data_IF_093821796347
#
_entry.id   IF_093821796347
#
_cell.length_a   1.000
_cell.length_b   1.000
_cell.length_c   1.000
_cell.angle_alpha   90.00
_cell.angle_beta   90.00
_cell.angle_gamma   90.00
#
_symmetry.space_group_name_H-M   'P 1'
#
loop_
_entity.id
_entity.type
_entity.pdbx_description
1 polymer ?
#
# COMPACT_ATOMS: atom_id res chain seq x y z
N UNK A 1 6.73 18.39 -5.18
CA UNK A 1 7.24 19.62 -6.52
C UNK A 1 8.25 19.95 -5.99
N UNK A 2 8.32 20.84 -4.83
CA UNK A 2 9.65 21.85 -4.53
C UNK A 2 11.20 21.17 -5.01
N UNK A 3 11.24 19.87 -4.83
CA UNK A 3 12.21 18.60 -5.63
C UNK A 3 12.82 19.08 -6.87
N UNK A 4 11.66 18.84 -7.66
CA UNK A 4 12.26 19.18 -8.77
C UNK A 4 12.09 20.64 -9.48
N UNK A 5 11.30 21.33 -8.86
CA UNK A 5 11.98 22.98 -8.97
C UNK A 5 13.43 23.21 -8.68
N UNK A 6 13.81 22.55 -7.16
CA UNK A 6 15.34 23.02 -7.02
C UNK A 6 15.64 21.97 -7.78
N UNK A 7 15.67 20.69 -8.43
CA UNK A 7 16.51 20.28 -9.76
C UNK A 7 16.75 20.83 -10.80
N UNK A 8 15.57 21.66 -11.39
CA UNK A 8 15.72 22.61 -12.14
C UNK A 8 16.46 24.10 -11.97
N UNK A 9 16.77 24.64 -11.09
CA UNK A 9 17.13 25.41 -10.33
C UNK A 9 15.85 26.46 -10.08
N UNK A 10 15.03 26.88 -10.50
CA UNK A 10 13.41 27.27 -10.33
C UNK A 10 13.08 27.51 -8.45
N UNK A 11 13.00 28.99 -8.49
CA UNK A 11 12.39 29.40 -6.93
C UNK A 11 11.43 29.40 -7.02
N UNK A 12 10.95 30.23 -5.95
CA UNK A 12 9.10 30.67 -5.92
C UNK A 12 8.80 31.81 -6.50
N UNK A 13 9.95 32.99 -6.63
CA UNK A 13 10.00 33.69 -7.39
C UNK A 13 9.88 33.72 -9.01
N UNK A 14 10.26 32.63 -9.76
CA UNK A 14 10.38 32.81 -10.84
C UNK A 14 8.52 32.32 -11.71
N UNK A 15 7.69 32.17 -10.64
CA UNK A 15 6.60 31.93 -10.82
C UNK A 15 6.48 31.06 -12.10
N UNK A 16 6.83 30.00 -12.37
CA UNK A 16 6.70 29.29 -13.34
C UNK A 16 5.23 27.89 -13.01
N UNK A 17 4.76 27.92 -13.97
CA UNK A 17 3.46 26.87 -13.48
C UNK A 17 3.90 25.27 -13.12
N UNK A 18 3.85 24.45 -12.02
CA UNK A 18 4.22 23.41 -12.29
C UNK A 18 3.83 21.91 -13.43
N UNK A 19 2.98 22.44 -14.22
CA UNK A 19 2.81 21.74 -15.73
C UNK A 19 4.56 22.25 -16.35
N UNK A 20 4.46 23.01 -16.59
CA UNK A 20 5.73 23.45 -17.60
C UNK A 20 7.27 22.84 -16.63
N UNK A 21 7.23 22.53 -15.76
CA UNK A 21 7.78 21.82 -14.24
C UNK A 21 8.19 20.16 -14.64
N UNK A 22 6.82 19.76 -14.98
CA UNK A 22 6.38 18.68 -15.27
C UNK A 22 6.92 18.49 -16.31
N UNK A 23 6.80 19.08 -17.59
CA UNK A 23 7.41 18.88 -18.81
C UNK A 23 8.80 18.72 -18.96
N UNK A 24 9.21 19.98 -18.66
CA UNK A 24 10.42 19.73 -18.43
C UNK A 24 11.24 18.45 -18.04
N UNK A 25 11.24 18.31 -16.93
CA UNK A 25 11.41 16.98 -16.26
C UNK A 25 10.45 15.92 -17.27
N UNK A 26 9.75 15.68 -18.22
CA UNK A 26 8.93 14.62 -18.16
C UNK A 26 8.19 13.47 -17.40
N UNK A 27 7.63 14.42 -16.42
CA UNK A 27 7.40 13.57 -15.03
C UNK A 27 5.83 13.46 -15.40
N UNK A 28 5.24 12.97 -15.92
CA UNK A 28 3.56 12.32 -15.31
C UNK A 28 2.85 12.87 -14.08
N UNK A 29 1.82 13.18 -14.01
CA UNK A 29 1.06 14.05 -13.19
C UNK A 29 0.83 12.76 -12.24
N UNK A 30 0.60 13.68 -10.73
CA UNK A 30 0.81 12.51 -9.35
C UNK A 30 -0.05 11.58 -9.17
N UNK A 31 -1.44 12.24 -10.66
CA UNK A 31 -2.77 11.53 -9.98
C UNK A 31 -2.68 9.77 -11.05
N UNK A 32 -2.28 10.36 -11.89
CA UNK A 32 -1.60 8.94 -13.17
C UNK A 32 -0.51 7.76 -12.23
N UNK A 33 0.59 8.86 -11.71
CA UNK A 33 1.14 8.29 -10.68
C UNK A 33 0.91 6.86 -9.75
N UNK A 34 -0.51 7.37 -8.94
CA UNK A 34 -1.21 7.20 -8.10
C UNK A 34 -1.80 6.12 -8.48
N UNK A 35 -2.86 6.50 -9.54
CA UNK A 35 -3.40 5.10 -10.46
C UNK A 35 -2.80 4.05 -10.80
N UNK A 36 -1.36 4.43 -11.60
CA UNK A 36 -0.50 3.23 -12.17
C UNK A 36 -0.18 2.64 -11.00
N UNK A 37 -0.13 3.16 -9.65
CA UNK A 37 1.02 1.88 -8.40
C UNK A 37 -0.80 1.36 -7.74
N UNK A 38 -2.05 1.94 -7.85
CA UNK A 38 -2.79 1.01 -7.11
C UNK A 38 -3.21 -0.16 -8.26
N UNK A 39 -2.81 0.31 -9.92
CA UNK A 39 -2.68 -0.81 -10.80
C UNK A 39 -2.14 -1.98 -10.67
N UNK A 40 -0.87 -1.49 -10.44
CA UNK A 40 0.84 -2.61 -10.15
C UNK A 40 0.02 -3.45 -9.05
N UNK A 41 -0.17 -2.35 -7.86
CA UNK A 41 -0.76 -3.23 -6.68
C UNK A 41 -2.10 -4.19 -6.99
N UNK A 42 -2.89 -4.03 -7.75
CA UNK A 42 -3.80 -4.67 -7.79
C UNK A 42 -3.74 -5.89 -9.06
N UNK A 43 -2.94 -5.68 -10.09
CA UNK A 43 -2.30 -6.97 -10.71
C UNK A 43 -1.57 -7.54 -9.96
N UNK A 44 -0.55 -7.19 -8.90
CA UNK A 44 0.34 -8.08 -7.83
C UNK A 44 -0.51 -8.98 -7.08
N UNK A 45 -1.64 -8.63 -6.69
CA UNK A 45 -2.29 -9.14 -5.81
C UNK A 45 -3.68 -10.56 -6.70
N UNK A 46 -3.88 -9.62 -7.71
CA UNK A 46 -4.89 -11.29 -9.08
C UNK A 46 -3.80 -11.93 -9.24
N UNK A 47 -2.51 -12.14 -9.41
CA UNK A 47 -1.43 -12.87 -9.64
C UNK A 47 -1.46 -13.88 -8.34
N UNK A 48 -1.89 -13.84 -7.47
CA UNK A 48 -1.33 -14.98 -6.67
C UNK A 48 -2.22 -15.43 -6.66
N UNK A 49 -2.04 -16.88 -5.51
CA UNK A 49 -2.91 -18.31 -5.78
C UNK A 49 -4.02 -17.83 -5.10
N UNK A 50 -5.22 -17.97 -5.28
CA UNK A 50 -6.78 -17.97 -5.11
C UNK A 50 -6.93 -17.74 -3.24
N UNK A 51 -5.80 -18.72 -2.56
CA UNK A 51 -5.90 -19.04 -1.11
C UNK A 51 -5.05 -18.00 -0.80
N UNK A 52 -4.04 -17.22 -1.38
CA UNK A 52 -3.20 -16.46 -0.55
C UNK A 52 -4.13 -15.48 0.27
N UNK A 53 -3.84 -15.12 1.20
CA UNK A 53 -4.06 -14.15 2.39
C UNK A 53 -4.77 -12.78 1.47
N UNK A 54 -4.03 -12.16 0.98
CA UNK A 54 -4.27 -10.86 0.22
C UNK A 54 -4.95 -10.99 -0.80
N UNK A 55 -5.55 -11.96 -1.06
CA UNK A 55 -6.38 -12.11 -2.28
C UNK A 55 -7.98 -12.57 -1.95
N UNK A 56 -8.22 -13.42 -1.13
CA UNK A 56 -8.65 -13.67 0.32
C UNK A 56 -9.54 -12.73 0.56
N UNK A 57 -8.28 -11.72 1.24
CA UNK A 57 -8.83 -10.08 1.67
C UNK A 57 -9.80 -9.37 0.86
N UNK A 58 -9.10 -9.53 -0.67
CA UNK A 58 -9.74 -8.64 -1.31
C UNK A 58 -11.64 -9.19 -2.46
N UNK A 59 -11.09 -10.39 -1.98
CA UNK A 59 -12.55 -11.25 -2.40
C UNK A 59 -13.28 -11.28 -1.40
N UNK A 60 -13.32 -11.15 -0.05
CA UNK A 60 -14.27 -11.28 1.31
C UNK A 60 -15.20 -10.04 1.04
N UNK A 61 -15.94 -10.86 1.30
CA UNK A 61 -17.78 -9.53 1.74
C UNK A 61 -18.07 -9.53 2.98
N UNK A 62 -17.81 -8.10 3.15
CA UNK A 62 -18.23 -7.69 5.29
C UNK A 62 -19.50 -7.58 5.37
N UNK A 63 -20.22 -8.31 5.82
CA UNK A 63 -21.62 -8.04 5.92
C UNK A 63 -21.73 -7.25 7.29
N UNK A 64 -22.40 -5.91 7.25
CA UNK A 64 -22.42 -4.85 7.82
C UNK A 64 -23.32 -3.79 7.43
N UNK A 65 -23.76 -2.51 8.45
CA UNK A 65 -24.04 -1.42 7.91
C UNK A 65 -22.91 -0.38 7.97
N UNK A 66 -22.88 0.07 6.48
CA UNK A 66 -22.00 0.97 6.02
C UNK A 66 -21.77 2.18 7.42
N UNK A 67 -21.38 3.11 7.71
CA UNK A 67 -21.06 4.24 8.37
C UNK A 67 -21.07 5.12 6.36
N UNK A 68 -21.72 6.25 6.48
CA UNK A 68 -21.61 7.46 5.87
C UNK A 68 -20.30 8.01 5.61
N UNK A 69 -19.99 7.26 3.94
CA UNK A 69 -18.06 8.14 4.05
C UNK A 69 -17.41 7.21 4.43
N UNK A 70 -17.64 5.66 5.02
CA UNK A 70 -16.35 4.86 4.90
C UNK A 70 -16.27 4.34 3.98
N UNK A 71 -15.32 2.84 3.79
CA UNK A 71 -14.93 2.08 2.85
C UNK A 71 -16.27 1.23 2.71
N UNK A 72 -16.37 0.34 1.82
CA UNK A 72 -17.19 -0.41 1.53
C UNK A 72 -16.69 -1.93 2.35
N UNK A 73 -15.44 -1.88 2.59
CA UNK A 73 -15.20 -3.40 3.12
C UNK A 73 -14.44 -2.17 4.44
N UNK A 74 -14.99 -1.29 5.69
CA UNK A 74 -14.69 -0.83 6.83
C UNK A 74 -15.81 -1.44 8.17
N UNK A 75 -14.66 -2.21 8.78
CA UNK A 75 -15.15 -2.77 10.09
C UNK A 75 -15.35 -1.46 11.15
N UNK A 76 -16.30 -1.57 11.73
CA UNK A 76 -16.53 -0.42 13.16
C UNK A 76 -15.26 -1.11 13.37
N UNK A 77 -14.29 0.20 13.98
CA UNK A 77 -13.12 -0.28 14.79
C UNK A 77 -12.19 0.46 15.07
N UNK A 78 -11.49 1.05 15.43
CA UNK A 78 -10.28 1.93 16.00
C UNK A 78 -9.27 1.53 15.01
N UNK A 79 -8.61 2.40 13.74
CA UNK A 79 -7.72 2.01 12.74
C UNK A 79 -6.25 1.18 13.36
N UNK A 80 -5.68 0.05 13.14
CA UNK A 80 -4.42 -0.29 13.33
C UNK A 80 -3.55 -0.42 12.43
N UNK A 81 -2.43 -0.96 12.82
CA UNK A 81 -1.58 -1.32 12.08
C UNK A 81 -0.79 -2.38 12.36
N UNK A 82 -0.38 -3.50 11.42
CA UNK A 82 -0.06 -4.70 11.92
C UNK A 82 1.29 -5.02 10.77
N UNK A 83 2.72 -5.15 11.52
CA UNK A 83 3.57 -5.46 10.66
C UNK A 83 3.92 -6.48 11.47
N UNK A 84 5.33 -6.84 10.11
CA UNK A 84 6.33 -8.06 10.38
C UNK A 84 7.56 -7.55 10.04
N UNK A 85 8.66 -7.26 11.36
CA UNK A 85 10.21 -7.12 11.54
C UNK A 85 10.60 -7.81 10.29
N UNK A 86 11.28 -7.97 9.55
CA UNK A 86 12.13 -8.55 8.67
C UNK A 86 13.53 -8.73 8.74
N UNK A 87 13.72 -7.53 9.54
CA UNK A 87 15.23 -7.47 10.06
C UNK A 87 15.12 -6.50 11.68
N UNK A 88 16.63 -7.16 12.62
CA UNK A 88 16.82 -6.35 13.31
C UNK A 88 18.24 -5.28 12.95
N UNK A 89 17.85 -3.93 12.86
CA UNK A 89 18.65 -2.81 12.77
C UNK A 89 19.70 -2.73 13.25
N UNK A 90 19.35 -3.35 14.74
CA UNK A 90 21.08 -3.52 15.33
C UNK A 90 22.09 -4.05 15.13
N UNK A 91 21.88 -5.29 14.39
CA UNK A 91 22.44 -6.34 13.78
C UNK A 91 22.68 -6.31 12.28
N UNK A 92 22.30 -5.01 11.59
CA UNK A 92 22.67 -4.65 10.40
C UNK A 92 21.87 -3.75 8.88
N UNK A 93 21.76 -3.40 8.16
CA UNK A 93 20.80 -2.86 7.27
C UNK A 93 20.09 -3.71 6.04
N UNK A 94 20.81 -5.05 6.05
CA UNK A 94 20.52 -5.79 4.59
C UNK A 94 19.92 -7.22 5.46
N UNK A 95 18.45 -7.29 4.28
CA UNK A 95 17.60 -8.71 5.38
C UNK A 95 18.44 -9.45 4.24
N UNK A 96 18.89 -10.45 5.69
CA UNK A 96 19.67 -11.75 5.06
C UNK A 96 18.94 -12.96 5.10
N UNK A 97 18.17 -13.21 4.83
CA UNK A 97 16.83 -14.41 4.79
C UNK A 97 16.57 -14.19 3.30
N UNK A 98 16.16 -16.01 3.53
CA UNK A 98 15.85 -17.29 2.54
C UNK A 98 14.82 -16.73 1.69
N UNK A 99 14.13 -17.04 0.40
CA UNK A 99 13.26 -16.38 -0.60
C UNK A 99 12.09 -17.20 0.37
N UNK A 100 12.07 -18.47 0.78
CA UNK A 100 11.08 -19.11 1.55
C UNK A 100 10.28 -18.55 2.95
N UNK A 101 11.06 -17.95 3.47
CA UNK A 101 11.33 -17.45 5.15
C UNK A 101 10.62 -16.23 4.79
N UNK A 102 10.67 -15.02 3.53
CA UNK A 102 10.55 -13.93 2.72
C UNK A 102 9.33 -14.22 3.08
N UNK A 103 8.68 -14.97 2.13
CA UNK A 103 7.28 -15.24 1.42
C UNK A 103 6.26 -15.62 2.78
N UNK A 104 7.19 -16.43 3.93
CA UNK A 104 6.29 -16.76 5.07
C UNK A 104 5.98 -15.37 5.78
N UNK A 105 7.00 -14.39 5.90
CA UNK A 105 6.67 -13.39 6.18
C UNK A 105 5.86 -12.26 6.00
N UNK A 106 6.28 -12.31 4.35
CA UNK A 106 4.60 -11.63 4.37
C UNK A 106 3.61 -11.95 4.42
N UNK A 107 2.82 -13.45 4.62
CA UNK A 107 1.89 -13.50 5.38
C UNK A 107 1.44 -13.35 6.58
N UNK A 108 2.33 -13.12 7.33
CA UNK A 108 1.66 -13.39 8.87
C UNK A 108 1.00 -12.07 9.19
N UNK A 109 1.28 -11.25 8.98
CA UNK A 109 -0.07 -10.15 9.17
C UNK A 109 -1.19 -10.27 8.50
N UNK A 110 -1.34 -10.50 7.41
CA UNK A 110 -2.69 -11.22 6.91
C UNK A 110 -3.25 -11.84 7.26
N UNK A 111 -2.58 -13.04 7.81
CA UNK A 111 -3.34 -14.30 8.53
C UNK A 111 -3.64 -13.70 9.80
N UNK A 112 -3.16 -13.17 10.87
CA UNK A 112 -3.72 -12.14 11.76
C UNK A 112 -4.69 -11.82 11.86
N UNK A 113 -4.40 -10.84 10.74
CA UNK A 113 -6.10 -9.37 10.47
C UNK A 113 -7.12 -10.68 9.79
N UNK A 114 -7.12 -11.46 9.05
CA UNK A 114 -8.39 -12.76 8.53
C UNK A 114 -8.49 -13.39 9.73
N UNK A 115 -7.83 -13.88 10.47
CA UNK A 115 -8.04 -14.46 11.31
C UNK A 115 -9.31 -13.78 12.59
N UNK A 116 -8.79 -12.36 12.81
CA UNK A 116 -9.48 -12.04 13.69
C UNK A 116 -10.89 -11.18 13.43
N UNK A 117 -10.24 -11.21 11.96
CA UNK A 117 -11.70 -10.50 11.11
C UNK A 117 -12.77 -12.05 11.47
N UNK A 118 -12.17 -12.92 10.90
CA UNK A 118 -13.21 -14.20 11.14
C UNK A 118 -13.99 -14.15 12.49
N UNK A 119 -13.05 -13.95 13.73
CA UNK A 119 -13.71 -14.33 15.26
C UNK A 119 -14.78 -12.92 15.36
N UNK A 120 -14.61 -12.04 14.94
CA UNK A 120 -15.89 -10.84 14.97
C UNK A 120 -17.20 -11.16 14.29
N UNK A 121 -16.69 -11.92 12.93
CA UNK A 121 -17.97 -11.83 12.05
C UNK A 121 -18.33 -13.51 12.37
N UNK A 122 -18.02 -14.04 13.70
CA UNK A 122 -18.32 -15.17 13.51
C UNK A 122 -18.70 -16.55 12.92
N UNK A 123 -17.45 -16.82 11.63
CA UNK A 123 -16.99 -17.93 11.06
C UNK A 123 -16.02 -18.58 11.03
#
# INVERSE_FOLDING_TARGET
MCTLRWSCGFTRRDKVCNEDIRALMQTAPLQQKLRAQRLRWFGHVMRRPPLHPSRQALEMEVTGKRLRGAPRKAMEGHPAIVCVTLLNRMKGDQVKIEHDQYIEFEERPFRLVTALIRKQLGC
#
